data_IF_824492129030
#
_entry.id   IF_824492129030
#
_cell.length_a   1.000
_cell.length_b   1.000
_cell.length_c   1.000
_cell.angle_alpha   90.00
_cell.angle_beta   90.00
_cell.angle_gamma   90.00
#
_symmetry.space_group_name_H-M   'P 1'
#
loop_
_entity.id
_entity.type
_entity.pdbx_description
1 polymer ?
#
# COMPACT_ATOMS: atom_id res chain seq x y z
N UNK A 1 3.99 22.28 -3.39
CA UNK A 1 2.35 21.72 -3.54
C UNK A 1 2.40 20.13 -2.59
N UNK A 2 1.84 20.37 -1.70
CA UNK A 2 1.31 19.39 -0.63
C UNK A 2 0.71 17.85 -1.56
N UNK A 3 1.20 16.67 -1.32
CA UNK A 3 0.22 15.58 -2.32
C UNK A 3 -1.24 15.14 -2.10
N UNK A 4 -1.55 14.98 -2.75
CA UNK A 4 -3.37 14.41 -2.07
C UNK A 4 -3.30 13.79 -1.39
N UNK A 5 -4.16 14.62 -0.06
CA UNK A 5 -4.84 13.37 1.34
C UNK A 5 -5.11 12.32 0.73
N UNK A 6 -4.82 11.18 1.74
CA UNK A 6 -5.90 9.57 0.97
C UNK A 6 -5.96 9.95 2.86
N UNK A 7 -7.46 9.37 3.04
CA UNK A 7 -7.41 8.40 4.40
C UNK A 7 -7.43 7.18 4.80
N UNK A 8 -6.24 7.11 5.40
CA UNK A 8 -5.68 5.64 5.43
C UNK A 8 -6.28 5.09 6.70
N UNK A 9 -6.66 3.85 6.03
CA UNK A 9 -7.32 3.01 7.31
C UNK A 9 -6.92 1.43 6.97
N UNK A 10 -7.32 0.66 7.83
CA UNK A 10 -6.19 -0.49 7.33
C UNK A 10 -6.37 -1.06 6.65
N UNK A 11 -7.29 -1.31 5.45
CA UNK A 11 -7.21 -1.82 4.52
C UNK A 11 -6.30 -1.23 3.65
N UNK A 12 -6.30 -0.02 3.49
CA UNK A 12 -5.44 0.97 2.55
C UNK A 12 -4.03 0.49 3.16
N UNK A 13 -3.34 0.27 4.15
CA UNK A 13 -1.93 0.06 5.00
C UNK A 13 -1.61 -1.43 4.27
N UNK A 14 -2.63 -2.09 4.74
CA UNK A 14 -2.66 -3.94 3.82
C UNK A 14 -2.18 -3.93 2.38
N UNK A 15 -2.97 -3.44 1.48
CA UNK A 15 -2.71 -2.82 0.52
C UNK A 15 -1.23 -2.03 0.21
N UNK A 16 -1.03 -1.31 0.59
CA UNK A 16 0.56 -0.47 0.63
C UNK A 16 1.83 -1.23 1.04
N UNK A 17 1.39 -2.22 1.97
CA UNK A 17 2.82 -2.98 2.67
C UNK A 17 2.60 -4.19 1.76
N UNK A 18 1.65 -4.45 1.04
CA UNK A 18 2.12 -6.20 -0.28
C UNK A 18 2.47 -5.16 -1.37
N UNK A 19 2.23 -3.70 -1.20
CA UNK A 19 2.79 -3.13 -2.81
C UNK A 19 3.96 -2.43 -2.43
N UNK A 20 4.37 -2.84 -1.56
CA UNK A 20 5.66 -1.46 -0.54
C UNK A 20 6.76 -2.97 -0.50
N UNK A 21 6.35 -4.44 -0.44
CA UNK A 21 7.14 -5.03 -0.65
C UNK A 21 7.61 -6.52 -1.64
N UNK A 22 6.96 -6.21 -2.96
CA UNK A 22 7.05 -6.35 -4.08
C UNK A 22 8.30 -5.83 -4.95
N UNK A 23 9.07 -6.67 -5.28
CA UNK A 23 10.04 -6.23 -6.05
C UNK A 23 9.76 -5.39 -7.36
N UNK A 24 10.59 -4.54 -7.69
CA UNK A 24 9.77 -3.99 -8.88
C UNK A 24 9.98 -4.55 -10.22
N UNK A 25 10.58 -5.35 -10.65
CA UNK A 25 10.57 -6.14 -11.48
C UNK A 25 9.67 -7.17 -11.52
N UNK A 26 9.03 -7.40 -10.15
CA UNK A 26 7.91 -8.35 -10.37
C UNK A 26 6.72 -7.74 -9.61
N UNK A 27 6.15 -6.92 -10.07
CA UNK A 27 5.03 -6.21 -8.99
C UNK A 27 3.72 -6.87 -9.12
N UNK A 28 3.33 -6.62 -7.86
CA UNK A 28 2.14 -7.44 -7.60
C UNK A 28 0.76 -7.17 -8.57
N UNK A 29 -0.14 -8.19 -8.60
CA UNK A 29 -1.61 -8.05 -9.34
C UNK A 29 -2.73 -8.07 -8.23
N UNK A 30 -3.88 -7.32 -9.34
CA UNK A 30 -5.23 -6.78 -8.22
C UNK A 30 -5.70 -7.95 -7.43
N UNK A 31 -5.50 -9.60 -7.92
CA UNK A 31 -6.15 -10.87 -7.53
C UNK A 31 -4.78 -11.27 -6.39
N UNK A 32 -4.00 -10.52 -6.44
CA UNK A 32 -2.23 -11.14 -5.68
C UNK A 32 -2.84 -10.44 -4.53
N UNK A 33 -3.16 -9.01 -4.42
CA UNK A 33 -3.25 -8.11 -3.50
C UNK A 33 -4.67 -9.00 -2.88
N UNK A 34 -5.27 -9.13 -3.47
CA UNK A 34 -6.66 -9.71 -2.18
C UNK A 34 -6.30 -10.90 -1.76
N UNK A 35 -5.55 -11.66 -2.59
CA UNK A 35 -4.76 -12.92 -1.68
C UNK A 35 -3.66 -12.71 -0.51
N UNK A 36 -3.26 -12.06 -0.57
CA UNK A 36 -1.98 -11.46 0.12
C UNK A 36 -2.99 -10.80 1.45
N UNK A 37 -3.76 -9.59 1.29
CA UNK A 37 -4.15 -9.02 2.59
C UNK A 37 -6.00 -10.04 3.21
N UNK A 38 -6.20 -11.06 1.97
CA UNK A 38 -6.97 -11.67 2.63
C UNK A 38 -8.38 -10.39 2.35
N UNK A 39 -8.55 -9.51 2.08
CA UNK A 39 -9.58 -8.15 1.64
C UNK A 39 -10.33 -9.22 0.14
N UNK A 40 -11.15 -9.12 0.14
CA UNK A 40 -11.99 -9.30 -1.04
C UNK A 40 -11.70 -8.25 -2.41
N UNK A 41 -12.53 -8.60 -3.52
CA UNK A 41 -12.37 -7.90 -4.83
C UNK A 41 -13.36 -6.73 -4.04
N UNK A 42 -14.47 -6.37 -4.12
CA UNK A 42 -15.33 -5.06 -3.32
C UNK A 42 -14.48 -4.44 -2.50
N UNK A 43 -13.77 -4.59 -1.73
CA UNK A 43 -12.61 -3.85 -0.54
C UNK A 43 -11.17 -3.78 -0.94
N UNK A 44 -10.95 -3.97 -1.83
CA UNK A 44 -9.55 -4.17 -2.68
C UNK A 44 -9.84 -3.38 -3.77
N UNK A 45 -10.86 -3.57 -4.11
CA UNK A 45 -10.33 -2.50 -6.06
C UNK A 45 -11.17 -0.89 -5.52
N UNK A 46 -11.85 -0.66 -4.45
CA UNK A 46 -12.48 0.53 -4.50
C UNK A 46 -11.22 1.09 -3.68
N UNK A 47 -10.10 0.61 -3.17
CA UNK A 47 -9.24 1.19 -2.41
C UNK A 47 -8.26 1.20 -3.14
N UNK A 48 -8.00 0.54 -3.84
CA UNK A 48 -6.47 0.77 -5.10
C UNK A 48 -7.24 1.68 -5.75
N UNK A 49 -8.31 2.36 -5.76
CA UNK A 49 -8.84 3.33 -7.46
C UNK A 49 -8.80 4.46 -6.32
N UNK A 50 -9.00 4.46 -5.39
CA UNK A 50 -8.81 5.85 -4.20
C UNK A 50 -7.11 5.99 -4.34
N UNK A 51 -6.29 5.05 -4.18
CA UNK A 51 -4.99 5.14 -4.06
C UNK A 51 -4.25 5.86 -5.66
N UNK A 52 -5.04 5.34 -6.08
CA UNK A 52 -4.40 5.85 -7.91
C UNK A 52 -5.08 7.48 -8.21
N UNK A 53 -5.93 7.49 -7.97
CA UNK A 53 -6.59 8.85 -8.00
C UNK A 53 -6.05 9.89 -6.64
N UNK A 54 -4.99 9.54 -5.60
CA UNK A 54 -4.12 10.28 -5.16
C UNK A 54 -2.93 10.47 -5.77
N UNK A 55 -2.62 9.44 -6.50
CA UNK A 55 -1.51 9.38 -7.12
C UNK A 55 -0.25 8.68 -6.06
N UNK A 56 -0.57 7.74 -5.88
CA UNK A 56 -0.01 7.24 -4.48
C UNK A 56 0.47 5.41 -5.33
N UNK A 57 -0.21 5.23 -5.95
CA UNK A 57 0.25 3.51 -6.66
C UNK A 57 -0.14 4.24 -8.14
N UNK A 58 0.48 3.64 -9.19
CA UNK A 58 0.56 3.58 -10.92
C UNK A 58 -0.09 1.94 -10.88
N UNK A 59 -0.77 1.66 -12.27
CA UNK A 59 -0.90 0.54 -12.58
C UNK A 59 -0.46 0.49 -14.20
N UNK A 60 -0.46 -0.99 -14.79
CA UNK A 60 0.27 -1.11 -15.63
C UNK A 60 -0.60 -2.95 -16.71
N UNK A 61 -0.89 -2.52 -17.55
CA UNK A 61 -1.49 -4.24 -18.05
C UNK A 61 -0.48 -4.86 -18.34
N UNK A 62 -0.51 -6.19 -18.03
CA UNK A 62 0.15 -7.19 -18.37
C UNK A 62 0.19 -6.99 -20.22
N UNK A 63 2.03 -6.61 -20.61
CA UNK A 63 1.87 -7.07 -22.00
C UNK A 63 3.20 -7.70 -22.55
N UNK A 64 3.23 -8.46 -23.52
CA UNK A 64 2.05 -8.66 -24.54
C UNK A 64 1.12 -9.39 -23.56
N UNK A 65 -0.12 -9.29 -23.93
CA UNK A 65 -1.29 -10.55 -23.45
C UNK A 65 -1.22 -11.68 -23.83
N UNK A 66 -1.44 -12.58 -22.46
CA UNK A 66 -1.42 -13.94 -22.66
C UNK A 66 -2.37 -14.96 -23.61
N UNK A 67 -1.99 -15.37 -24.34
CA UNK A 67 -2.53 -16.42 -24.88
C UNK A 67 -3.74 -17.15 -24.85
N UNK A 68 -3.31 -17.49 -23.37
CA UNK A 68 -4.71 -18.83 -22.54
C UNK A 68 -5.02 -17.71 -20.98
N UNK A 69 -5.23 -16.57 -21.12
CA UNK A 69 -6.00 -16.50 -20.11
C UNK A 69 -6.00 -14.63 -20.18
N UNK A 70 -6.65 -13.88 -19.41
CA UNK A 70 -6.79 -12.21 -19.40
C UNK A 70 -5.93 -11.58 -19.29
N UNK A 71 -5.57 -10.68 -19.15
CA UNK A 71 -4.36 -9.78 -18.96
C UNK A 71 -4.24 -9.63 -17.31
N UNK A 72 -3.28 -9.39 -17.11
CA UNK A 72 -3.00 -8.43 -15.76
C UNK A 72 -2.74 -7.54 -15.25
N UNK A 73 -3.57 -7.07 -14.34
CA UNK A 73 -3.31 -5.74 -14.27
C UNK A 73 -2.09 -5.31 -12.87
N UNK A 74 -1.14 -4.97 -13.01
CA UNK A 74 -0.26 -4.68 -12.17
C UNK A 74 -0.05 -3.07 -11.22
N UNK A 75 0.11 -3.18 -10.12
CA UNK A 75 -0.01 -2.18 -9.11
C UNK A 75 1.19 -1.30 -8.19
N UNK A 76 2.49 -0.36 -8.76
CA UNK A 76 3.48 -0.31 -8.52
C UNK A 76 3.40 1.45 -7.51
N UNK A 77 3.76 1.01 -6.78
CA UNK A 77 4.30 2.58 -5.47
C UNK A 77 4.74 3.68 -6.39
N UNK A 78 3.96 4.96 -6.38
CA UNK A 78 4.68 6.02 -7.00
C UNK A 78 5.81 6.63 -5.67
N UNK A 79 6.81 7.93 -6.03
CA UNK A 79 7.62 8.40 -5.31
C UNK A 79 6.24 9.46 -4.11
N UNK A 80 5.26 9.84 -4.80
CA UNK A 80 4.08 10.19 -3.54
C UNK A 80 4.03 9.41 -2.72
N UNK A 81 3.39 7.50 -3.11
CA UNK A 81 2.96 7.24 -2.46
C UNK A 81 4.13 6.52 -1.78
N UNK A 82 5.23 6.63 -2.18
CA UNK A 82 6.47 6.30 -0.78
C UNK A 82 6.26 7.14 0.21
N UNK A 83 6.34 8.58 -0.07
CA UNK A 83 6.43 9.53 1.18
C UNK A 83 5.33 9.41 1.90
N UNK A 84 4.03 9.25 1.26
CA UNK A 84 2.43 9.14 2.14
C UNK A 84 2.59 7.92 2.98
N UNK A 85 3.27 6.78 2.42
CA UNK A 85 3.51 5.31 3.39
C UNK A 85 4.44 6.10 4.67
N UNK A 86 5.69 6.69 4.81
CA UNK A 86 6.57 6.38 5.92
C UNK A 86 6.23 7.76 6.52
N UNK A 87 4.99 8.85 5.76
CA UNK A 87 4.41 9.91 6.98
C UNK A 87 3.61 9.45 7.74
N UNK A 88 2.81 8.24 7.08
CA UNK A 88 1.71 7.20 7.92
C UNK A 88 2.14 6.41 8.96
N UNK A 89 3.48 5.97 8.62
CA UNK A 89 4.14 5.13 9.40
C UNK A 89 4.74 5.78 10.91
N UNK A 90 5.56 6.97 10.69
CA UNK A 90 5.58 7.69 11.73
C UNK A 90 4.72 8.19 12.81
N UNK A 91 3.83 8.90 12.31
CA UNK A 91 2.75 9.31 13.00
C UNK A 91 2.03 8.28 13.61
N UNK A 92 2.06 6.64 13.19
CA UNK A 92 1.05 5.96 13.88
C UNK A 92 2.52 5.16 14.96
N UNK A 93 3.37 5.36 14.70
CA UNK A 93 4.46 5.08 15.35
C UNK A 93 5.00 6.04 16.84
N UNK A 94 4.65 7.51 16.82
CA UNK A 94 4.70 8.68 17.81
C UNK A 94 2.96 8.36 18.78
N UNK A 95 2.00 7.65 17.72
CA UNK A 95 0.48 8.16 18.34
C UNK A 95 1.33 6.17 19.50
N UNK A 96 1.44 5.33 19.35
CA UNK A 96 1.37 4.08 19.77
C UNK A 96 1.98 4.35 21.28
N UNK A 97 2.91 4.62 21.38
CA UNK A 97 3.36 4.88 22.65
C UNK A 97 3.95 6.54 22.71
N UNK A 98 2.59 7.21 22.95
CA UNK A 98 2.63 8.76 23.82
C UNK A 98 3.08 8.74 24.59
N UNK A 99 3.60 8.18 25.95
CA UNK A 99 4.31 8.25 27.10
C UNK A 99 5.34 7.28 27.72
N UNK A 100 5.56 7.29 26.05
CA UNK A 100 6.88 6.29 26.35
C UNK A 100 8.15 7.12 26.43
N UNK A 101 9.04 7.08 27.48
CA UNK A 101 10.37 7.67 27.68
C UNK A 101 11.11 7.52 26.56
N UNK A 102 12.08 8.76 26.45
CA UNK A 102 12.77 8.51 25.64
C UNK A 102 14.24 7.29 25.55
N UNK A 103 14.48 6.49 24.90
CA UNK A 103 15.17 5.60 25.29
C UNK A 103 14.56 4.21 25.13
N UNK A 104 13.25 4.32 26.04
CA UNK A 104 12.64 2.90 25.86
C UNK A 104 12.47 2.56 24.66
N UNK A 105 12.37 1.13 24.51
CA UNK A 105 12.03 0.28 23.66
C UNK A 105 10.75 0.72 22.94
N UNK A 106 10.12 0.37 21.86
CA UNK A 106 8.84 0.63 21.14
C UNK A 106 8.54 -0.70 21.85
N UNK A 107 7.10 -0.25 21.83
CA UNK A 107 5.81 -1.51 22.51
C UNK A 107 6.35 -1.71 23.71
N UNK A 108 7.15 -1.27 24.29
CA UNK A 108 7.01 -1.42 25.47
C UNK A 108 7.57 -3.03 26.07
N UNK A 109 8.41 -3.34 25.15
CA UNK A 109 9.06 -5.07 25.58
C UNK A 109 9.99 -4.66 25.92
N UNK A 110 9.78 -4.81 27.07
CA UNK A 110 11.00 -4.67 28.56
C UNK A 110 12.06 -5.85 28.43
#
# INVERSE_FOLDING_TARGET
>A
MAPPKIRVTLVIMDILDVIMSAPQDDPVWGLGICEATGHGPGTTYPALDRLMKAGWIEDRWEDPAPADRPRRRFYTITSTGRAGYAAVLEQRAGRRTPWAMPGMPAGGVA
#
